data_IF_704060617162
#
_entry.id   IF_704060617162
#
_cell.length_a   1.000
_cell.length_b   1.000
_cell.length_c   1.000
_cell.angle_alpha   90.00
_cell.angle_beta   90.00
_cell.angle_gamma   90.00
#
_symmetry.space_group_name_H-M   'P 1'
#
loop_
_entity.id
_entity.type
_entity.pdbx_description
1 polymer ?
#
# COMPACT_ATOMS: atom_id res chain seq x y z
N UNK A 1 -4.23 28.10 5.68
CA UNK A 1 -3.36 27.71 4.35
C UNK A 1 -4.12 28.60 3.19
N UNK A 2 -3.25 28.78 2.27
CA UNK A 2 -3.72 29.17 0.65
C UNK A 2 -4.46 28.23 0.09
N UNK A 3 -5.48 28.52 -0.26
CA UNK A 3 -5.97 27.76 -1.63
C UNK A 3 -4.86 26.97 -2.44
N UNK A 4 -3.95 27.68 -2.91
CA UNK A 4 -2.53 26.94 -3.77
C UNK A 4 -2.06 25.67 -2.64
N UNK A 5 -2.03 26.47 -1.39
CA UNK A 5 -1.38 24.84 -0.83
C UNK A 5 -2.81 23.77 -0.63
N UNK A 6 -3.62 24.11 -0.54
CA UNK A 6 -4.57 22.91 -0.46
C UNK A 6 -4.76 22.37 -1.72
N UNK A 7 -4.21 22.81 -2.88
CA UNK A 7 -3.99 21.69 -4.22
C UNK A 7 -2.90 20.98 -3.91
N UNK A 8 -1.47 22.01 -3.73
CA UNK A 8 -0.55 21.20 -3.75
C UNK A 8 -0.88 19.75 -2.81
N UNK A 9 -1.38 19.74 -1.62
CA UNK A 9 -1.65 18.63 -0.51
C UNK A 9 -2.16 17.52 -0.98
N UNK A 10 -3.67 18.24 -1.83
CA UNK A 10 -4.34 16.81 -2.87
C UNK A 10 -3.56 16.90 -3.84
N UNK A 11 -2.30 17.20 -4.30
CA UNK A 11 -2.03 16.31 -5.90
C UNK A 11 -0.89 15.14 -4.49
N UNK A 12 -0.45 15.98 -3.33
CA UNK A 12 0.91 15.31 -2.60
C UNK A 12 0.24 13.66 -2.25
N UNK A 13 -1.67 13.50 -1.42
CA UNK A 13 -2.06 12.58 -1.19
C UNK A 13 -2.51 11.98 -2.33
N UNK A 14 -3.02 12.33 -3.52
CA UNK A 14 -2.91 11.65 -4.94
C UNK A 14 -1.92 10.82 -5.06
N UNK A 15 -0.68 11.54 -5.46
CA UNK A 15 0.61 10.63 -5.77
C UNK A 15 0.62 9.55 -4.24
N UNK A 16 0.37 9.73 -3.22
CA UNK A 16 0.49 8.36 -1.63
C UNK A 16 -0.51 7.39 -2.44
N UNK A 17 -1.83 7.77 -3.22
CA UNK A 17 -2.79 6.77 -3.22
C UNK A 17 -2.37 6.36 -4.65
N UNK A 18 -1.65 6.62 -5.52
CA UNK A 18 -1.54 6.14 -6.87
C UNK A 18 0.25 5.36 -6.33
N UNK A 19 0.64 5.57 -4.99
CA UNK A 19 1.75 4.87 -4.77
C UNK A 19 1.21 3.27 -3.89
N UNK A 20 -0.18 3.62 -3.44
CA UNK A 20 -0.94 2.03 -2.69
C UNK A 20 -1.41 0.89 -3.91
N UNK A 21 -1.10 1.88 -5.18
CA UNK A 21 -1.83 0.73 -6.38
C UNK A 21 -0.74 -0.08 -6.43
N UNK A 22 0.28 0.94 -7.31
CA UNK A 22 1.70 0.80 -7.91
C UNK A 22 3.11 0.21 -7.13
N UNK A 23 2.18 0.40 -5.91
CA UNK A 23 3.64 -0.28 -4.83
C UNK A 23 5.42 -0.05 -5.31
N UNK A 24 5.48 1.05 -5.94
CA UNK A 24 6.89 2.20 -6.30
C UNK A 24 7.39 2.31 -5.10
N UNK A 25 6.52 3.25 -4.00
CA UNK A 25 6.98 4.36 -2.75
C UNK A 25 6.32 4.02 -2.01
N UNK A 26 6.59 4.00 -0.84
CA UNK A 26 5.11 3.79 0.73
C UNK A 26 3.92 4.84 1.06
N UNK A 27 2.75 4.05 0.51
CA UNK A 27 1.75 5.17 0.22
C UNK A 27 1.66 5.82 1.51
N UNK A 28 1.56 4.98 2.62
CA UNK A 28 0.94 5.75 4.07
C UNK A 28 2.31 6.88 4.35
N UNK A 29 3.42 7.16 4.68
CA UNK A 29 4.11 8.26 4.82
C UNK A 29 4.08 9.50 3.49
N UNK A 30 3.43 9.28 2.69
CA UNK A 30 3.25 10.42 1.45
C UNK A 30 1.73 11.11 1.99
N UNK A 31 0.95 10.00 1.96
CA UNK A 31 -0.54 10.73 2.55
C UNK A 31 -0.30 11.33 3.77
N UNK A 32 0.42 10.01 4.95
CA UNK A 32 0.32 10.75 6.40
C UNK A 32 1.12 12.44 6.31
N UNK A 33 1.87 12.25 5.71
CA UNK A 33 2.73 13.45 5.78
C UNK A 33 2.23 14.53 4.69
N UNK A 34 1.70 14.46 3.68
CA UNK A 34 0.33 15.77 3.25
C UNK A 34 -0.43 16.03 4.27
N UNK A 35 -1.26 15.14 5.16
CA UNK A 35 -2.01 15.47 5.76
C UNK A 35 -1.70 16.34 7.17
N UNK A 36 -0.36 15.72 7.45
CA UNK A 36 0.43 16.89 8.77
C UNK A 36 0.71 18.22 8.24
N UNK A 37 1.28 18.36 7.25
CA UNK A 37 1.59 19.28 6.73
C UNK A 37 0.44 20.09 6.54
N UNK A 38 -0.28 20.02 6.04
CA UNK A 38 -1.94 20.71 5.87
C UNK A 38 -2.41 21.04 7.30
N UNK A 39 -2.72 20.27 8.50
CA UNK A 39 -2.60 20.81 9.49
C UNK A 39 -2.08 21.30 10.77
N UNK A 40 -0.52 21.70 10.21
CA UNK A 40 0.42 22.22 10.82
C UNK A 40 -0.19 23.72 10.22
N UNK A 41 -0.47 23.84 9.03
CA UNK A 41 -0.57 25.48 8.15
C UNK A 41 -1.54 25.82 8.01
N UNK A 42 -2.70 24.91 8.94
CA UNK A 42 -4.00 25.45 9.35
C UNK A 42 -4.53 25.39 10.70
N UNK A 43 -3.41 25.21 11.12
CA UNK A 43 -3.55 25.60 12.99
C UNK A 43 -4.79 24.98 13.78
N UNK A 44 -6.17 24.29 13.21
CA UNK A 44 -7.00 24.29 14.25
C UNK A 44 -7.16 23.40 14.70
N UNK A 45 -7.34 23.04 16.02
CA UNK A 45 -7.93 21.78 16.47
C UNK A 45 -8.43 20.57 15.66
N UNK A 46 -9.60 21.33 14.47
CA UNK A 46 -9.91 20.25 13.81
C UNK A 46 -9.45 19.27 12.82
N UNK A 47 -8.40 20.13 12.27
CA UNK A 47 -7.08 19.67 11.21
C UNK A 47 -6.01 19.00 11.95
N UNK A 48 -6.03 19.13 13.40
CA UNK A 48 -5.34 18.21 13.96
C UNK A 48 -6.08 16.81 14.57
N UNK A 49 -7.34 16.42 14.89
CA UNK A 49 -8.12 15.28 15.10
C UNK A 49 -8.17 14.96 13.81
N UNK A 50 -8.25 15.68 12.47
CA UNK A 50 -8.22 14.51 11.08
C UNK A 50 -7.03 14.25 10.73
N UNK A 51 -5.85 14.93 11.37
CA UNK A 51 -4.55 14.08 10.91
C UNK A 51 -4.71 12.41 12.00
N UNK A 52 -4.92 13.26 13.38
CA UNK A 52 -4.98 11.52 14.07
C UNK A 52 -5.35 10.34 13.78
N UNK A 53 -7.07 10.91 13.19
CA UNK A 53 -7.56 9.78 12.53
C UNK A 53 -6.69 9.21 11.43
N UNK A 54 -6.40 10.17 10.38
CA UNK A 54 -5.56 9.77 9.22
C UNK A 54 -4.37 9.01 9.73
N UNK A 55 -3.45 8.90 11.29
CA UNK A 55 -2.33 8.44 11.38
C UNK A 55 -2.84 7.44 11.81
N UNK A 56 -3.79 7.30 12.57
CA UNK A 56 -4.26 5.88 12.95
C UNK A 56 -4.70 5.08 11.95
N UNK A 57 -5.58 5.20 11.09
CA UNK A 57 -5.85 4.65 9.67
C UNK A 57 -4.93 4.16 9.22
N UNK A 58 -3.49 5.22 8.77
CA UNK A 58 -2.58 4.26 8.31
C UNK A 58 -1.55 3.64 8.76
N UNK A 59 -1.65 3.15 10.39
CA UNK A 59 -0.74 2.72 11.09
C UNK A 59 -1.17 1.60 11.10
N UNK A 60 -2.76 1.71 10.83
CA UNK A 60 -3.40 0.28 11.15
C UNK A 60 -3.35 -0.73 9.78
N UNK A 61 -3.60 0.06 8.69
CA UNK A 61 -3.06 -0.04 7.49
C UNK A 61 -2.24 -0.85 7.31
N UNK A 62 -0.98 -0.03 7.89
CA UNK A 62 0.04 -0.52 7.24
C UNK A 62 0.44 -1.89 8.30
N UNK A 63 0.39 -2.17 9.24
CA UNK A 63 -0.17 -3.60 10.45
C UNK A 63 -1.07 -4.41 9.35
N UNK A 64 -1.69 -3.99 8.97
CA UNK A 64 -2.78 -4.83 8.41
C UNK A 64 -1.95 -5.52 7.07
N UNK A 65 -1.89 -4.95 6.42
CA UNK A 65 -1.26 -5.14 4.86
C UNK A 65 0.35 -6.44 5.30
N UNK A 66 0.97 -6.26 6.53
CA UNK A 66 1.69 -7.29 6.49
C UNK A 66 1.37 -8.43 7.14
N UNK A 67 0.27 -8.30 8.39
CA UNK A 67 -0.14 -9.64 8.79
C UNK A 67 -0.89 -10.43 8.58
N UNK A 68 -2.14 -9.49 7.17
CA UNK A 68 -3.36 -10.51 6.38
C UNK A 68 -2.52 -11.48 5.44
N UNK A 69 -1.94 -10.80 4.78
CA UNK A 69 -0.98 -11.63 3.94
C UNK A 69 0.27 -12.41 4.22
N UNK A 70 0.94 -12.34 5.60
CA UNK A 70 1.72 -13.24 5.99
C UNK A 70 0.76 -14.48 6.64
N UNK A 71 -0.19 -14.18 7.28
CA UNK A 71 -1.24 -15.44 7.81
C UNK A 71 -1.71 -16.49 7.36
N UNK A 72 -1.89 -15.70 5.76
CA UNK A 72 -2.69 -16.05 4.92
C UNK A 72 -1.31 -17.07 3.89
N UNK A 73 -0.65 -17.24 3.88
CA UNK A 73 0.56 -17.62 3.43
C UNK A 73 0.79 -18.66 4.27
N UNK A 74 1.23 -18.60 5.56
CA UNK A 74 1.18 -19.58 6.29
C UNK A 74 0.21 -20.46 6.79
N UNK A 75 -1.38 -20.04 6.70
CA UNK A 75 -2.13 -21.03 6.58
C UNK A 75 -2.53 -21.58 5.10
N UNK A 76 -1.95 -21.27 4.04
CA UNK A 76 -1.52 -22.37 2.91
C UNK A 76 -0.33 -23.10 3.05
N UNK A 77 0.49 -23.34 4.24
CA UNK A 77 1.46 -23.96 3.65
C UNK A 77 2.71 -23.72 3.29
N UNK A 78 3.04 -22.42 2.99
CA UNK A 78 4.11 -21.63 1.81
C UNK A 78 4.87 -21.07 2.85
N UNK A 79 6.23 -21.96 2.58
CA UNK A 79 7.30 -20.98 3.32
C UNK A 79 7.50 -19.28 3.02
N UNK A 80 7.65 -18.73 4.16
CA UNK A 80 7.92 -17.30 3.79
C UNK A 80 9.03 -16.86 3.08
N UNK A 81 10.05 -17.86 2.86
CA UNK A 81 11.54 -17.82 1.71
C UNK A 81 11.05 -17.60 0.26
N UNK A 82 10.00 -18.41 0.20
CA UNK A 82 8.89 -18.25 -0.93
C UNK A 82 8.53 -16.82 -1.68
N UNK A 83 8.16 -16.28 -0.50
CA UNK A 83 7.40 -14.89 -0.38
C UNK A 83 8.77 -13.76 -0.49
N UNK A 84 9.93 -14.20 0.07
CA UNK A 84 11.33 -13.37 -0.51
C UNK A 84 12.00 -13.53 -1.51
N UNK A 85 11.86 -14.63 -1.68
CA UNK A 85 11.97 -15.08 -3.81
C UNK A 85 11.02 -14.28 -4.95
N UNK A 86 9.60 -14.63 -4.15
CA UNK A 86 8.94 -13.78 -5.02
C UNK A 86 9.32 -12.09 -5.03
N UNK A 87 9.47 -11.32 -3.78
CA UNK A 87 9.95 -9.93 -3.59
C UNK A 87 11.43 -10.00 -4.38
N UNK A 88 12.38 -10.70 -4.50
CA UNK A 88 13.42 -10.65 -5.04
C UNK A 88 13.44 -10.71 -6.87
N UNK A 89 12.33 -11.72 -7.21
CA UNK A 89 12.22 -11.42 -8.55
C UNK A 89 10.63 -10.67 -8.89
N UNK A 90 10.06 -10.06 -8.39
CA UNK A 90 9.50 -8.74 -8.74
C UNK A 90 10.51 -8.05 -8.73
N UNK A 91 11.29 -7.44 -7.43
CA UNK A 91 11.86 -6.30 -8.06
C UNK A 91 13.26 -6.71 -9.08
N UNK A 92 13.89 -7.58 -9.63
CA UNK A 92 14.61 -7.83 -10.77
C UNK A 92 13.55 -7.52 -12.18
N UNK A 93 12.34 -8.32 -12.16
CA UNK A 93 11.46 -7.97 -13.06
C UNK A 93 10.69 -6.57 -13.35
N UNK A 94 10.84 -5.84 -12.68
CA UNK A 94 10.74 -4.25 -12.67
C UNK A 94 11.65 -3.54 -13.25
N UNK A 95 13.10 -4.14 -13.14
CA UNK A 95 13.63 -3.45 -14.48
C UNK A 95 13.34 -3.90 -15.87
N UNK A 96 13.26 -4.79 -15.87
CA UNK A 96 13.07 -5.38 -17.07
C UNK A 96 12.19 -4.99 -18.05
N UNK A 97 10.62 -5.38 -17.41
CA UNK A 97 9.44 -4.59 -17.51
C UNK A 97 8.49 -3.31 -17.10
N UNK A 98 8.74 -2.74 -16.22
CA UNK A 98 8.05 -2.04 -15.88
C UNK A 98 6.80 -2.10 -15.61
N UNK A 99 6.16 -1.76 -14.48
CA UNK A 99 5.06 -2.76 -13.68
C UNK A 99 4.61 -3.93 -13.66
N UNK A 100 3.81 -3.88 -15.07
CA UNK A 100 3.74 -5.77 -15.61
C UNK A 100 5.00 -6.33 -14.81
N UNK A 101 6.12 -6.08 -14.92
CA UNK A 101 7.80 -6.68 -14.54
C UNK A 101 7.34 -7.01 -13.30
N UNK A 102 7.08 -6.69 -12.53
CA UNK A 102 6.99 -6.59 -10.55
C UNK A 102 6.10 -7.97 -10.70
N UNK A 103 5.00 -7.82 -10.86
CA UNK A 103 4.48 -9.06 -10.84
C UNK A 103 4.66 -10.54 -11.76
N UNK A 104 5.16 -10.03 -12.90
CA UNK A 104 5.48 -11.27 -14.03
C UNK A 104 6.93 -11.87 -13.01
N UNK A 105 8.29 -11.01 -12.41
CA UNK A 105 9.01 -11.58 -12.02
C UNK A 105 8.76 -12.14 -10.40
N UNK A 106 7.10 -11.84 -9.90
CA UNK A 106 7.43 -12.15 -9.00
C UNK A 106 6.57 -14.00 -9.34
N UNK A 107 5.99 -13.98 -9.85
CA UNK A 107 4.79 -14.75 -10.88
C UNK A 107 6.58 -16.16 -11.20
N UNK A 108 7.23 -15.58 -12.00
CA UNK A 108 8.12 -16.95 -12.61
C UNK A 108 9.17 -16.81 -10.62
N UNK A 109 9.80 -16.10 -10.41
CA UNK A 109 10.44 -16.74 -9.33
C UNK A 109 9.85 -17.41 -7.81
N UNK A 110 8.56 -17.40 -7.83
CA UNK A 110 7.62 -18.26 -7.31
C UNK A 110 7.59 -19.87 -7.87
N UNK A 111 7.04 -19.78 -8.81
CA UNK A 111 6.76 -20.60 -9.24
C UNK A 111 8.13 -21.63 -9.46
N UNK A 112 9.51 -21.31 -9.97
CA UNK A 112 10.30 -21.99 -10.46
C UNK A 112 10.85 -22.60 -8.92
N UNK A 113 11.08 -21.64 -7.73
CA UNK A 113 11.57 -21.86 -6.62
C UNK A 113 10.46 -23.10 -5.78
N UNK A 114 9.45 -22.93 -5.43
CA UNK A 114 8.21 -24.22 -5.16
C UNK A 114 8.38 -25.06 -6.07
N UNK A 115 8.39 -25.26 -7.64
CA UNK A 115 8.46 -26.01 -8.56
C UNK A 115 10.05 -26.84 -8.23
N UNK A 116 10.94 -26.11 -7.83
CA UNK A 116 12.26 -27.06 -8.02
C UNK A 116 12.29 -27.55 -6.61
N UNK A 117 11.36 -27.46 -5.60
CA UNK A 117 11.12 -27.77 -4.39
C UNK A 117 10.17 -28.72 -4.38
N UNK A 118 8.88 -28.60 -4.98
CA UNK A 118 8.31 -30.06 -5.05
C UNK A 118 8.25 -30.79 -6.14
N UNK A 119 9.02 -30.60 -7.08
CA UNK A 119 9.18 -31.45 -8.86
C UNK A 119 7.45 -31.29 -9.35
N UNK A 120 6.64 -30.80 -8.41
CA UNK A 120 4.99 -30.97 -9.14
C UNK A 120 4.80 -28.73 -9.62
N UNK A 121 4.18 -29.11 -10.67
CA UNK A 121 3.57 -28.11 -11.32
C UNK A 121 2.05 -27.78 -10.79
N UNK A 122 1.45 -28.43 -10.44
CA UNK A 122 0.05 -27.96 -9.87
C UNK A 122 0.27 -27.23 -8.17
N UNK A 123 1.49 -27.67 -7.35
CA UNK A 123 1.83 -27.55 -6.18
C UNK A 123 2.22 -25.71 -6.36
N UNK A 124 3.10 -25.66 -7.48
CA UNK A 124 3.93 -24.42 -7.61
C UNK A 124 2.90 -23.20 -8.25
N UNK A 125 2.03 -24.03 -8.75
CA UNK A 125 1.01 -22.90 -9.00
C UNK A 125 -0.17 -22.07 -8.06
N UNK A 126 -0.18 -23.27 -7.15
CA UNK A 126 -1.32 -23.26 -6.04
C UNK A 126 -0.63 -22.12 -5.52
N UNK A 127 0.91 -22.22 -4.92
CA UNK A 127 1.55 -21.01 -4.67
C UNK A 127 1.76 -19.97 -4.96
N UNK A 128 1.88 -19.79 -6.30
CA UNK A 128 1.87 -18.76 -7.25
C UNK A 128 0.32 -17.56 -6.83
N UNK A 129 -0.16 -18.31 -7.41
CA UNK A 129 -1.55 -17.88 -6.82
C UNK A 129 -1.93 -17.66 -5.37
N UNK A 130 -1.19 -18.32 -4.64
CA UNK A 130 -1.53 -17.62 -3.11
C UNK A 130 -0.91 -16.58 -2.69
N UNK A 131 0.27 -16.30 -3.21
CA UNK A 131 1.41 -15.02 -3.45
C UNK A 131 1.06 -14.23 -4.01
N UNK A 132 0.20 -14.28 -5.62
CA UNK A 132 -0.58 -13.50 -5.91
C UNK A 132 -1.87 -12.47 -5.00
N UNK A 133 -2.73 -13.53 -4.51
CA UNK A 133 -3.74 -13.11 -3.32
C UNK A 133 -3.33 -12.45 -2.10
N UNK A 134 -2.09 -12.57 -1.79
CA UNK A 134 -1.40 -11.99 -0.93
C UNK A 134 -1.04 -10.44 -1.29
N UNK A 135 -0.34 -10.70 -2.67
CA UNK A 135 0.07 -9.45 -2.82
C UNK A 135 -1.20 -8.44 -3.18
N UNK A 136 -2.25 -9.23 -3.63
CA UNK A 136 -3.75 -8.21 -4.14
C UNK A 136 -4.47 -7.80 -2.38
N UNK A 137 -4.01 -8.33 -1.92
CA UNK A 137 -4.52 -7.92 -0.11
C UNK A 137 -3.52 -6.87 -0.11
N UNK A 138 -2.25 -6.97 0.02
CA UNK A 138 -1.60 -5.59 0.58
C UNK A 138 -2.01 -4.37 -0.14
N UNK A 139 -2.04 -4.68 -1.48
CA UNK A 139 -2.64 -3.23 -2.67
C UNK A 139 -3.89 -2.73 -1.69
N UNK A 140 -5.03 -4.08 -1.61
CA UNK A 140 -6.48 -3.60 -1.02
C UNK A 140 -6.35 -2.78 0.22
N UNK A 141 -5.69 -3.19 1.38
CA UNK A 141 -5.44 -2.45 2.63
C UNK A 141 -4.87 -1.60 2.30
N UNK A 142 -3.82 -0.82 1.35
CA UNK A 142 -3.10 -0.12 1.67
C UNK A 142 -3.64 1.09 0.88
N UNK A 143 -4.63 0.95 -0.27
CA UNK A 143 -5.49 1.55 -0.75
C UNK A 143 -6.85 1.98 -0.08
N UNK A 144 -7.19 1.48 0.52
CA UNK A 144 -8.70 1.69 1.14
C UNK A 144 -7.98 2.73 2.54
N UNK A 145 -6.48 2.46 2.90
CA UNK A 145 -6.68 3.57 4.00
C UNK A 145 -6.01 4.27 3.48
N UNK A 146 -5.52 4.92 2.49
CA UNK A 146 -4.81 6.04 1.78
C UNK A 146 -6.14 6.31 1.27
N UNK A 147 -7.42 5.85 0.76
CA UNK A 147 -8.68 6.57 0.29
C UNK A 147 -9.36 6.90 1.39
N UNK A 148 -9.48 6.37 3.04
CA UNK A 148 -9.65 6.69 4.06
C UNK A 148 -9.59 8.05 4.94
N UNK A 149 -8.20 8.05 4.34
CA UNK A 149 -7.35 9.10 4.91
C UNK A 149 -7.75 10.01 4.36
N UNK A 150 -7.62 10.02 2.58
CA UNK A 150 -7.93 11.18 1.62
C UNK A 150 -9.32 11.67 1.51
N UNK A 151 -10.03 10.91 1.82
CA UNK A 151 -11.64 11.31 2.76
C UNK A 151 -11.73 12.27 3.36
N UNK A 152 -11.03 11.77 4.63
CA UNK A 152 -10.79 12.40 6.34
C UNK A 152 -10.33 14.02 6.25
N UNK A 153 -9.49 14.26 5.33
CA UNK A 153 -8.90 15.53 4.69
C UNK A 153 -9.93 16.30 4.13
N UNK A 154 -10.47 15.84 2.91
CA UNK A 154 -11.12 16.36 2.23
C UNK A 154 -12.44 16.95 3.01
N UNK A 155 -12.70 16.09 4.00
CA UNK A 155 -13.73 16.63 5.05
C UNK A 155 -13.66 17.79 5.76
N UNK A 156 -11.95 17.56 6.15
CA UNK A 156 -11.07 18.76 7.11
C UNK A 156 -11.27 20.17 6.32
N UNK A 157 -10.99 19.68 4.65
CA UNK A 157 -10.98 21.25 4.26
C UNK A 157 -12.13 21.72 4.12
N UNK A 158 -13.14 20.55 3.80
CA UNK A 158 -15.03 21.49 3.60
C UNK A 158 -15.29 22.22 4.83
N UNK A 159 -14.95 21.67 6.40
CA UNK A 159 -14.80 22.42 7.41
C UNK A 159 -14.18 23.41 7.87
N UNK A 160 -12.97 23.49 6.89
CA UNK A 160 -11.86 24.72 7.32
C UNK A 160 -12.98 25.89 6.35
N UNK A 161 -13.49 25.59 4.97
CA UNK A 161 -14.10 26.34 4.40
C UNK A 161 -15.46 26.84 4.63
N UNK A 162 -15.83 26.35 5.83
CA UNK A 162 -17.12 26.76 6.33
C UNK A 162 -16.98 27.64 7.87
N UNK A 163 -15.59 27.65 8.05
CA UNK A 163 -16.16 28.81 9.12
C UNK A 163 -16.06 28.23 10.54
N UNK A 164 -15.78 27.23 10.70
CA UNK A 164 -15.99 26.14 12.30
C UNK A 164 -14.69 26.09 12.64
#
# INVERSE_FOLDING_TARGET
>A
MSVLGTVIVGIVILIGVIGAVVQIWPSAPVVGGAILVWSWMTGTRSAWIIFAIAAIVLIVGTVLKYVIPARGMNKAGIPQSTLVWGAVGGVVGWFIGLPLGLVLGMIVAIFGVEYLRSRDTASAWTATLHALKAFGWTIAIELIAALTSATAWGVGVALAATGN
#
